data_IF_132288231422
#
_entry.id   IF_132288231422
#
_cell.length_a   1.000
_cell.length_b   1.000
_cell.length_c   1.000
_cell.angle_alpha   90.00
_cell.angle_beta   90.00
_cell.angle_gamma   90.00
#
_symmetry.space_group_name_H-M   'P 1'
#
loop_
_entity.id
_entity.type
_entity.pdbx_description
1 polymer ?
#
# COMPACT_ATOMS: atom_id res chain seq x y z
N UNK A 1 -21.14 1.22 42.06
CA UNK A 1 -19.73 0.99 42.39
C UNK A 1 -18.55 0.29 41.20
N UNK A 2 -19.06 1.51 39.78
CA UNK A 2 -18.37 1.43 39.08
C UNK A 2 -16.61 0.87 38.70
N UNK A 3 -16.04 -0.29 38.24
CA UNK A 3 -14.80 -0.72 37.96
C UNK A 3 -14.06 0.24 36.75
N UNK A 4 -14.16 1.38 36.77
CA UNK A 4 -12.69 2.22 36.20
C UNK A 4 -11.94 0.94 34.99
N UNK A 5 -12.03 0.52 34.17
CA UNK A 5 -11.34 0.17 33.36
C UNK A 5 -10.50 0.75 33.07
N UNK A 6 -9.26 0.77 33.76
CA UNK A 6 -7.69 1.67 33.28
C UNK A 6 -7.49 1.33 31.88
N UNK A 7 -7.83 1.88 30.80
CA UNK A 7 -7.24 1.69 29.68
C UNK A 7 -5.83 2.27 29.65
N UNK A 8 -4.88 1.07 30.09
CA UNK A 8 -3.36 1.47 29.34
C UNK A 8 -2.99 2.03 28.43
N UNK A 9 -2.13 3.42 28.50
CA UNK A 9 -1.81 4.19 27.80
C UNK A 9 -1.04 3.45 26.55
N UNK A 10 -2.01 3.42 25.58
CA UNK A 10 -1.44 2.48 24.36
C UNK A 10 -0.46 2.74 24.01
N UNK A 11 0.56 1.33 24.09
CA UNK A 11 2.01 1.41 23.48
C UNK A 11 2.80 2.10 22.14
N UNK A 12 3.39 3.05 22.26
CA UNK A 12 3.57 3.56 21.25
C UNK A 12 3.84 2.69 20.16
N UNK A 13 3.35 2.48 18.84
CA UNK A 13 3.98 1.90 18.11
C UNK A 13 5.26 1.89 17.10
N UNK A 14 5.99 1.39 16.73
CA UNK A 14 7.75 1.91 16.47
C UNK A 14 8.56 2.92 17.01
N UNK A 15 9.22 3.29 16.36
CA UNK A 15 10.24 4.17 17.30
C UNK A 15 10.24 4.41 18.66
N UNK A 16 10.12 3.44 19.57
CA UNK A 16 10.54 3.57 20.75
C UNK A 16 12.07 3.56 21.21
N UNK A 17 12.68 3.80 22.36
CA UNK A 17 13.98 3.95 22.53
C UNK A 17 14.85 2.24 22.29
N UNK A 18 14.02 0.91 22.42
CA UNK A 18 14.49 0.31 22.40
C UNK A 18 14.82 0.01 20.21
N UNK A 19 13.76 0.33 19.88
CA UNK A 19 13.56 0.09 18.65
C UNK A 19 14.88 1.28 17.33
N UNK A 20 15.12 2.52 18.11
CA UNK A 20 15.97 3.47 17.78
C UNK A 20 17.39 2.69 18.15
N UNK A 21 17.49 2.22 19.30
CA UNK A 21 19.04 1.48 19.29
C UNK A 21 19.33 0.21 18.64
N UNK A 22 18.63 -0.52 18.14
CA UNK A 22 18.55 -1.48 17.37
C UNK A 22 19.13 -0.94 16.31
N UNK A 23 18.30 -0.16 15.23
CA UNK A 23 18.53 0.78 14.21
C UNK A 23 19.68 1.31 14.05
N UNK A 24 20.40 2.04 15.10
CA UNK A 24 21.83 2.01 15.49
C UNK A 24 22.73 0.76 15.79
N UNK A 25 22.16 0.05 16.48
CA UNK A 25 23.29 -1.19 16.39
C UNK A 25 23.22 -1.45 14.70
N UNK A 26 22.45 -2.08 13.71
CA UNK A 26 22.27 -2.69 12.91
C UNK A 26 22.61 -1.67 11.65
N UNK A 27 22.99 -0.68 11.79
CA UNK A 27 23.76 0.49 10.90
C UNK A 27 24.87 0.49 10.65
N UNK A 28 25.45 -0.05 12.20
CA UNK A 28 26.98 -0.20 12.75
C UNK A 28 27.74 -1.54 12.02
N UNK A 29 26.81 -2.67 11.97
CA UNK A 29 26.81 -4.02 11.75
C UNK A 29 27.00 -4.45 10.15
N UNK A 30 26.21 -3.32 9.40
CA UNK A 30 25.29 -3.67 8.28
C UNK A 30 25.62 -2.57 7.27
N UNK A 31 25.89 -3.25 5.50
CA UNK A 31 25.86 -2.33 4.38
C UNK A 31 24.93 -1.32 4.03
N UNK A 32 25.25 -0.36 3.65
CA UNK A 32 24.45 0.57 3.46
C UNK A 32 23.09 -0.32 2.35
N UNK A 33 23.51 -1.37 1.21
CA UNK A 33 22.57 -2.03 1.04
C UNK A 33 21.72 -3.02 1.57
N UNK A 34 21.99 -3.07 2.73
CA UNK A 34 21.16 -3.76 3.77
C UNK A 34 20.15 -2.90 4.77
N UNK A 35 19.96 -1.30 4.31
CA UNK A 35 19.90 -0.17 5.82
C UNK A 35 18.45 -0.69 5.56
N UNK A 36 17.49 -0.94 4.00
CA UNK A 36 15.69 -1.33 4.71
C UNK A 36 15.33 -2.04 5.28
N UNK A 37 16.49 -3.45 6.03
CA UNK A 37 16.62 -4.33 6.65
C UNK A 37 16.57 -3.39 8.48
N UNK A 38 16.87 -2.90 8.26
CA UNK A 38 17.19 -2.24 9.83
C UNK A 38 15.54 -1.83 10.89
N UNK A 39 14.38 -2.31 10.12
CA UNK A 39 13.15 -2.40 10.52
C UNK A 39 12.66 -3.35 10.65
N UNK A 40 13.51 -4.54 9.85
CA UNK A 40 12.97 -6.32 10.30
C UNK A 40 13.84 -6.51 11.82
N UNK A 41 14.92 -6.53 11.46
CA UNK A 41 15.90 -7.14 12.39
C UNK A 41 16.17 -6.48 13.93
N UNK A 42 15.98 -7.23 15.27
CA UNK A 42 16.00 -8.65 15.11
C UNK A 42 14.84 -9.18 15.07
N UNK A 43 13.42 -8.08 15.04
CA UNK A 43 12.20 -8.99 15.80
C UNK A 43 11.29 -9.60 14.73
N UNK A 44 11.67 -9.75 13.24
CA UNK A 44 10.65 -10.13 12.32
C UNK A 44 11.70 -11.39 11.78
N UNK A 45 11.19 -12.61 11.65
CA UNK A 45 11.52 -13.80 10.84
C UNK A 45 10.99 -14.05 9.23
N UNK A 46 11.54 -14.52 8.29
CA UNK A 46 10.58 -14.57 7.25
C UNK A 46 11.22 -16.32 6.88
N UNK A 47 10.63 -16.57 5.45
CA UNK A 47 10.50 -18.02 5.18
C UNK A 47 10.10 -17.54 3.78
N UNK A 48 10.74 -18.05 2.64
CA UNK A 48 10.91 -18.03 1.75
C UNK A 48 10.16 -19.33 0.95
N UNK A 49 9.37 -19.65 -0.07
CA UNK A 49 9.27 -20.27 -0.71
C UNK A 49 10.27 -20.53 -2.34
N UNK A 50 10.06 -21.75 -2.72
CA UNK A 50 10.78 -21.81 -4.40
C UNK A 50 10.93 -20.87 -5.13
N UNK A 51 9.82 -20.10 -5.40
CA UNK A 51 10.03 -18.74 -6.48
C UNK A 51 10.46 -17.61 -5.46
N UNK A 52 11.18 -17.32 -4.34
CA UNK A 52 11.12 -16.40 -3.75
C UNK A 52 10.48 -15.78 -3.01
N UNK A 53 9.06 -15.87 -3.19
CA UNK A 53 8.69 -14.90 -2.03
C UNK A 53 8.42 -15.90 -1.23
N UNK A 54 7.42 -14.57 0.15
CA UNK A 54 7.76 -14.91 1.48
C UNK A 54 6.32 -15.77 1.55
N UNK A 55 6.72 -16.63 2.34
CA UNK A 55 5.47 -17.74 2.31
C UNK A 55 5.23 -18.22 4.18
N UNK A 56 6.22 -17.40 4.77
CA UNK A 56 5.88 -17.46 6.46
C UNK A 56 5.92 -16.27 6.89
N UNK A 57 5.73 -15.73 8.27
CA UNK A 57 6.25 -14.26 8.68
C UNK A 57 5.81 -14.75 10.35
N UNK A 58 7.19 -14.29 10.91
CA UNK A 58 6.84 -14.27 12.67
C UNK A 58 7.41 -12.93 13.05
N UNK A 59 6.98 -12.38 13.97
CA UNK A 59 7.13 -11.03 14.57
C UNK A 59 7.13 -11.05 15.70
N UNK A 60 7.85 -10.74 16.89
CA UNK A 60 8.09 -10.46 18.16
C UNK A 60 7.42 -11.71 18.75
N UNK A 61 7.55 -12.81 18.51
CA UNK A 61 7.58 -14.35 19.10
C UNK A 61 6.26 -14.99 18.18
N UNK A 62 5.86 -14.24 18.12
CA UNK A 62 4.03 -14.57 17.37
C UNK A 62 3.96 -14.71 15.74
N UNK A 63 3.51 -15.82 15.13
CA UNK A 63 3.38 -16.16 14.02
C UNK A 63 2.17 -15.68 13.00
N UNK A 64 2.05 -14.69 12.16
CA UNK A 64 0.96 -14.70 11.44
C UNK A 64 0.58 -15.70 10.02
N UNK A 65 -0.34 -16.48 9.84
CA UNK A 65 -0.52 -17.45 8.27
C UNK A 65 -0.46 -16.20 7.22
N UNK A 66 0.41 -16.49 6.40
CA UNK A 66 0.67 -15.62 4.77
C UNK A 66 -0.04 -16.52 4.17
N UNK A 67 -0.85 -15.67 3.24
CA UNK A 67 -1.65 -16.31 1.95
C UNK A 67 -0.84 -15.96 1.05
N UNK A 68 -0.51 -17.09 0.17
CA UNK A 68 0.22 -16.89 -1.08
C UNK A 68 -0.26 -16.10 -2.08
N UNK A 69 0.61 -15.34 -3.02
CA UNK A 69 0.28 -13.79 -3.62
C UNK A 69 -1.20 -13.84 -4.55
N UNK A 70 -0.53 -15.50 -5.30
CA UNK A 70 -1.50 -15.95 -6.47
C UNK A 70 -2.96 -16.47 -5.33
N UNK A 71 -3.02 -16.54 -4.20
CA UNK A 71 -4.24 -16.67 -3.65
C UNK A 71 -5.04 -15.13 -3.67
N UNK A 72 -4.52 -14.02 -3.25
CA UNK A 72 -4.82 -13.13 -2.58
C UNK A 72 -5.58 -12.27 -3.69
N UNK A 73 -6.22 -13.00 -4.93
CA UNK A 73 -6.94 -12.21 -5.73
C UNK A 73 -7.95 -12.87 -6.18
N UNK A 74 -9.06 -12.57 -6.41
CA UNK A 74 -9.94 -13.08 -7.56
C UNK A 74 -9.57 -12.62 -9.05
N UNK A 75 -8.98 -13.56 -9.99
CA UNK A 75 -9.06 -13.71 -11.35
C UNK A 75 -10.27 -12.85 -11.99
N UNK A 76 -11.69 -13.20 -11.64
CA UNK A 76 -12.94 -12.44 -12.07
C UNK A 76 -13.10 -11.19 -11.65
N UNK A 77 -12.36 -10.43 -10.88
CA UNK A 77 -11.88 -9.08 -10.66
C UNK A 77 -12.55 -7.96 -11.67
N UNK A 78 -12.33 -7.91 -13.12
CA UNK A 78 -11.77 -7.14 -13.94
C UNK A 78 -12.31 -5.90 -13.25
N UNK A 79 -12.87 -5.36 -12.51
CA UNK A 79 -13.38 -3.95 -12.65
C UNK A 79 -13.38 -4.16 -10.90
N UNK A 80 -12.41 -2.70 -10.97
CA UNK A 80 -12.36 -2.40 -9.50
C UNK A 80 -12.25 -1.64 -8.87
N UNK A 81 -12.59 -0.83 -7.89
CA UNK A 81 -12.79 0.50 -6.92
C UNK A 81 -11.09 0.61 -5.88
N UNK A 82 -10.05 1.87 -6.85
CA UNK A 82 -9.28 2.12 -5.52
C UNK A 82 -9.50 2.52 -4.89
N UNK A 83 -9.86 2.67 -3.46
CA UNK A 83 -10.55 4.06 -2.99
C UNK A 83 -9.29 4.45 -1.82
N UNK A 84 -8.94 5.79 -2.34
CA UNK A 84 -8.06 6.34 -1.79
C UNK A 84 -8.67 7.61 -0.47
N UNK A 85 -7.51 8.11 0.04
CA UNK A 85 -8.25 9.16 1.29
C UNK A 85 -8.04 10.67 0.79
N UNK A 86 -7.97 11.23 -0.15
CA UNK A 86 -7.63 12.48 -0.63
C UNK A 86 -9.14 12.81 -0.33
N UNK A 87 -9.60 14.96 -0.51
CA UNK A 87 -10.16 15.34 0.40
C UNK A 87 -11.75 15.17 -0.82
N UNK A 88 -11.42 14.78 -2.40
CA UNK A 88 -12.38 14.47 -3.25
C UNK A 88 -13.49 13.28 -2.92
N UNK A 89 -13.02 12.32 -2.06
CA UNK A 89 -13.94 11.06 -1.88
C UNK A 89 -15.07 11.49 -0.62
N UNK A 90 -14.82 13.21 -0.23
CA UNK A 90 -16.35 13.11 0.85
C UNK A 90 -17.50 13.78 0.44
N UNK A 91 -16.91 14.27 -1.26
CA UNK A 91 -18.28 14.39 -2.49
C UNK A 91 -18.74 13.13 -2.95
N UNK A 92 -18.50 11.91 -2.44
CA UNK A 92 -18.86 11.44 -3.43
C UNK A 92 -20.27 9.75 -2.13
N UNK A 93 -21.59 10.09 -3.09
CA UNK A 93 -22.56 9.25 -1.98
C UNK A 93 -22.45 7.67 -2.41
N UNK A 94 -21.68 6.78 -1.87
CA UNK A 94 -20.84 5.81 -1.66
C UNK A 94 -22.62 4.66 -1.98
N UNK A 95 -23.00 5.34 -1.58
CA UNK A 95 -24.67 4.18 -1.03
C UNK A 95 -25.26 4.54 -2.62
N UNK A 96 -24.64 5.11 -3.72
CA UNK A 96 -25.72 5.20 -4.71
C UNK A 96 -24.72 4.77 -5.69
N UNK A 97 -23.53 4.05 -5.75
CA UNK A 97 -22.66 3.81 -6.55
C UNK A 97 -22.63 2.32 -6.70
N UNK A 98 -22.66 1.70 -7.86
CA UNK A 98 -22.91 0.39 -8.06
C UNK A 98 -21.27 -0.19 -7.93
N UNK A 99 -20.70 -0.49 -6.76
CA UNK A 99 -19.07 -0.84 -6.64
C UNK A 99 -19.44 -2.37 -6.14
N UNK A 100 -19.00 -3.07 -7.33
CA UNK A 100 -18.79 -4.58 -6.34
C UNK A 100 -17.63 -5.17 -5.81
N UNK A 101 -16.43 -4.64 -6.05
CA UNK A 101 -15.31 -4.63 -5.37
C UNK A 101 -14.39 -3.38 -5.29
N UNK A 102 -14.39 -3.82 -4.18
CA UNK A 102 -13.02 -2.22 -3.85
C UNK A 102 -11.73 -2.77 -2.76
N UNK A 103 -10.94 -2.21 -3.60
CA UNK A 103 -9.39 -2.07 -2.70
C UNK A 103 -9.48 -0.51 -2.10
N UNK A 104 -9.32 -0.67 -0.74
CA UNK A 104 -8.93 0.73 0.14
C UNK A 104 -7.19 0.58 0.53
N UNK A 105 -6.64 1.96 0.54
CA UNK A 105 -5.63 2.19 1.26
C UNK A 105 -5.69 3.13 2.42
N UNK A 106 -4.74 2.81 3.11
CA UNK A 106 -4.37 3.73 4.48
C UNK A 106 -5.76 4.09 5.00
N UNK A 107 -6.07 5.35 5.19
CA UNK A 107 -7.59 5.56 5.57
C UNK A 107 -8.84 5.61 5.30
N UNK A 108 -8.86 5.08 3.82
CA UNK A 108 -10.17 4.78 3.44
C UNK A 108 -11.18 4.18 4.29
N UNK A 109 -10.70 3.07 4.52
CA UNK A 109 -11.37 2.76 5.79
C UNK A 109 -12.26 3.33 6.34
N UNK A 110 -12.24 4.89 7.21
CA UNK A 110 -12.67 5.62 7.67
C UNK A 110 -14.30 5.86 6.81
N UNK A 111 -14.38 5.90 5.21
CA UNK A 111 -15.44 5.65 4.62
C UNK A 111 -16.39 4.71 5.23
N UNK A 112 -15.49 3.62 5.40
CA UNK A 112 -16.95 2.27 5.99
C UNK A 112 -17.60 2.24 7.15
N UNK A 113 -17.50 3.68 7.95
CA UNK A 113 -18.42 4.09 9.00
C UNK A 113 -19.64 4.72 8.31
N UNK A 114 -19.25 4.84 7.37
CA UNK A 114 -21.18 5.87 6.48
C UNK A 114 -21.40 5.00 5.46
N UNK A 115 -20.85 4.87 5.21
CA UNK A 115 -21.24 3.69 3.83
C UNK A 115 -20.82 1.94 4.17
N UNK A 116 -21.37 1.42 3.14
CA UNK A 116 -21.25 -0.01 3.20
C UNK A 116 -20.59 -0.32 1.94
N UNK A 117 -19.40 -0.41 1.84
CA UNK A 117 -18.22 -0.39 0.80
C UNK A 117 -17.67 -1.94 0.85
N UNK A 118 -17.46 -2.85 0.06
CA UNK A 118 -17.33 -3.97 -0.39
C UNK A 118 -16.23 -4.07 -0.50
N UNK A 119 -15.33 -3.85 0.84
CA UNK A 119 -14.17 -3.72 0.56
C UNK A 119 -13.22 -5.44 0.73
N UNK A 120 -13.03 -5.79 -0.34
CA UNK A 120 -12.40 -6.96 -1.01
C UNK A 120 -10.94 -6.94 -0.45
N UNK A 121 -10.37 -6.02 -0.97
CA UNK A 121 -9.16 -5.93 -0.98
C UNK A 121 -8.31 -4.49 -0.11
N UNK A 122 -7.53 -4.79 0.53
CA UNK A 122 -7.09 -3.61 1.02
C UNK A 122 -5.39 -3.44 0.84
N UNK A 123 -4.56 -2.19 0.94
CA UNK A 123 -3.17 -1.95 0.82
C UNK A 123 -2.48 -1.08 1.21
N UNK A 124 -1.39 -1.62 2.72
CA UNK A 124 -0.78 -0.33 3.62
C UNK A 124 0.66 -0.39 3.15
N UNK A 125 1.38 0.62 2.87
CA UNK A 125 2.56 0.23 2.61
C UNK A 125 3.57 1.53 3.18
N UNK A 126 2.23 2.62 3.98
CA UNK A 126 3.30 3.95 4.50
C UNK A 126 3.05 2.88 6.68
N UNK A 127 4.29 3.32 6.91
CA UNK A 127 4.64 2.45 7.97
C UNK A 127 4.13 3.66 8.70
N UNK A 128 3.94 4.70 8.77
CA UNK A 128 3.92 6.15 9.21
C UNK A 128 2.31 5.77 9.91
N UNK A 129 1.57 5.72 8.22
CA UNK A 129 0.11 5.36 8.85
C UNK A 129 -0.04 4.26 9.82
N UNK A 130 0.40 3.62 10.10
CA UNK A 130 0.22 2.15 11.10
C UNK A 130 0.44 2.70 12.49
N UNK A 131 1.68 3.70 12.35
CA UNK A 131 1.97 4.15 13.89
C UNK A 131 1.18 5.35 14.32
N UNK A 132 0.74 6.02 13.38
CA UNK A 132 0.29 7.29 13.97
C UNK A 132 -1.29 7.19 13.82
N UNK A 133 -2.25 6.20 13.59
CA UNK A 133 -3.18 5.92 12.93
C UNK A 133 -3.96 4.02 12.92
N UNK A 134 -2.97 4.31 14.18
CA UNK A 134 -3.03 2.35 14.60
C UNK A 134 -4.78 1.87 14.92
N UNK A 135 -5.72 2.76 14.86
CA UNK A 135 -7.01 3.19 15.37
C UNK A 135 -7.65 2.67 13.92
N UNK A 136 -7.26 2.85 13.01
CA UNK A 136 -7.77 2.58 11.73
C UNK A 136 -7.57 1.40 11.34
N UNK A 137 -6.03 1.24 11.42
CA UNK A 137 -5.29 -0.58 10.59
C UNK A 137 -6.09 -1.59 11.72
N UNK A 138 -6.43 -1.42 12.99
CA UNK A 138 -7.58 -2.02 13.48
C UNK A 138 -8.81 -2.62 13.10
N UNK A 139 -9.65 -1.42 12.25
CA UNK A 139 -10.89 -1.27 11.68
C UNK A 139 -10.04 -2.41 10.47
N UNK A 140 -9.32 -2.50 9.64
CA UNK A 140 -8.65 -2.76 8.39
C UNK A 140 -8.48 -4.41 8.99
N UNK A 141 -7.83 -4.91 9.88
CA UNK A 141 -7.42 -5.99 10.14
C UNK A 141 -8.55 -7.01 10.54
N UNK A 142 -9.32 -6.48 10.75
CA UNK A 142 -10.80 -7.02 11.81
C UNK A 142 -11.36 -7.70 10.87
N UNK A 143 -11.50 -7.49 9.71
CA UNK A 143 -12.23 -7.58 8.59
C UNK A 143 -11.77 -8.99 7.98
N UNK A 144 -13.02 -9.55 7.34
CA UNK A 144 -12.75 -10.56 6.35
C UNK A 144 -12.65 -10.34 4.73
N UNK A 145 -11.03 -9.43 4.64
CA UNK A 145 -10.55 -9.02 3.38
C UNK A 145 -8.95 -9.32 3.17
N UNK A 146 -8.55 -9.10 2.23
CA UNK A 146 -7.12 -9.73 1.84
C UNK A 146 -6.47 -8.54 1.88
N UNK A 147 -5.56 -7.99 3.07
CA UNK A 147 -4.57 -7.20 3.56
C UNK A 147 -3.47 -7.27 2.46
N UNK A 148 -2.71 -6.84 1.74
CA UNK A 148 -1.44 -6.48 0.89
C UNK A 148 -0.64 -5.33 1.52
N UNK A 149 0.67 -6.16 2.42
CA UNK A 149 1.41 -5.60 3.11
C UNK A 149 2.81 -5.28 3.07
N UNK A 150 3.79 -4.23 3.05
CA UNK A 150 5.46 -4.55 3.07
C UNK A 150 5.52 -5.31 4.80
N UNK A 151 6.62 -6.11 4.47
CA UNK A 151 7.01 -6.76 5.99
C UNK A 151 7.42 -5.92 6.94
N UNK A 152 7.76 -4.56 6.89
CA UNK A 152 8.34 -3.86 7.95
C UNK A 152 6.70 -3.03 8.63
N UNK A 153 5.82 -2.82 7.88
CA UNK A 153 4.42 -2.45 7.75
C UNK A 153 3.48 -3.46 8.61
N UNK A 154 3.60 -4.85 8.31
CA UNK A 154 3.21 -5.71 8.84
C UNK A 154 3.95 -5.91 10.10
N UNK A 155 5.52 -5.72 10.64
CA UNK A 155 6.11 -5.71 11.99
C UNK A 155 5.35 -4.75 12.79
N UNK A 156 4.89 -3.80 11.92
CA UNK A 156 4.72 -2.93 13.19
C UNK A 156 2.79 -2.89 13.61
N UNK A 157 1.93 -3.51 12.39
CA UNK A 157 0.66 -4.12 12.84
C UNK A 157 0.92 -5.17 13.76
N UNK A 158 1.91 -6.04 13.55
CA UNK A 158 2.19 -7.46 14.48
C UNK A 158 2.23 -6.24 16.17
N UNK A 159 3.07 -5.59 16.20
CA UNK A 159 4.28 -4.60 17.42
C UNK A 159 2.71 -4.06 17.95
N UNK A 160 1.93 -3.61 17.62
CA UNK A 160 0.45 -3.03 18.37
C UNK A 160 -0.68 -2.89 18.24
N UNK A 161 -1.33 -4.20 17.15
CA UNK A 161 -2.23 -5.25 17.60
C UNK A 161 -1.97 -6.68 17.93
N UNK A 162 -2.82 -7.36 18.90
CA UNK A 162 -2.83 -8.64 19.32
C UNK A 162 -3.25 -9.72 18.01
N UNK A 163 -2.80 -10.98 18.23
CA UNK A 163 -2.44 -11.63 16.79
C UNK A 163 -4.36 -12.18 16.60
N UNK A 164 -4.84 -12.13 17.33
CA UNK A 164 -6.61 -12.39 17.90
C UNK A 164 -6.98 -11.63 16.98
N UNK A 165 -6.84 -10.04 17.19
CA UNK A 165 -7.50 -9.60 16.37
C UNK A 165 -7.39 -9.21 14.81
N UNK A 166 -6.80 -10.07 14.16
CA UNK A 166 -5.77 -10.29 12.98
C UNK A 166 -6.81 -11.44 12.08
N UNK A 167 -7.59 -10.75 11.50
CA UNK A 167 -8.45 -11.67 11.12
C UNK A 167 -9.03 -11.27 9.34
N UNK A 168 -8.02 -10.60 8.73
CA UNK A 168 -7.85 -10.67 7.15
C UNK A 168 -6.92 -11.59 7.22
N UNK A 169 -6.98 -11.84 5.63
CA UNK A 169 -5.23 -12.32 4.78
C UNK A 169 -4.37 -11.84 4.52
N UNK A 170 -3.48 -12.62 5.03
CA UNK A 170 -2.40 -11.27 4.55
C UNK A 170 -1.52 -12.06 3.58
N UNK A 171 -1.43 -10.78 2.53
CA UNK A 171 -0.28 -10.99 1.26
C UNK A 171 0.80 -9.54 1.54
N UNK A 172 2.10 -10.70 1.52
CA UNK A 172 3.18 -10.06 1.65
C UNK A 172 3.51 -9.49 0.25
N UNK A 173 3.90 -8.05 -0.33
CA UNK A 173 4.21 -7.84 -1.48
C UNK A 173 5.32 -7.11 -0.76
N UNK A 174 6.42 -6.89 -1.96
CA UNK A 174 7.88 -6.66 -1.55
C UNK A 174 8.62 -5.05 -2.42
N UNK A 175 9.02 -4.38 -2.06
CA UNK A 175 9.51 -3.31 -2.91
C UNK A 175 10.44 -3.92 -3.92
N UNK A 176 10.72 -4.03 -5.46
CA UNK A 176 11.52 -5.03 -6.19
C UNK A 176 13.18 -4.65 -5.74
N UNK A 177 13.39 -2.91 -5.69
CA UNK A 177 14.14 -2.58 -5.28
C UNK A 177 14.49 -3.47 -3.82
N UNK A 178 14.25 -3.68 -3.07
CA UNK A 178 14.66 -3.43 -1.62
C UNK A 178 13.41 -5.04 -0.78
N UNK A 179 13.97 -6.11 -1.48
CA UNK A 179 13.22 -7.17 -0.68
C UNK A 179 13.83 -7.14 0.92
N UNK A 180 13.28 -8.34 1.53
CA UNK A 180 13.21 -7.88 2.88
C UNK A 180 14.69 -9.27 3.17
N UNK A 181 15.52 -9.16 4.21
CA UNK A 181 17.03 -9.36 3.74
C UNK A 181 18.09 -9.95 3.01
N UNK A 182 17.55 -9.26 1.91
CA UNK A 182 18.01 -8.96 0.76
C UNK A 182 18.89 -7.86 0.62
N UNK A 183 19.93 -7.48 0.36
CA UNK A 183 20.87 -6.36 -0.96
C UNK A 183 19.70 -5.15 -1.39
N UNK A 184 19.73 -4.25 -0.94
CA UNK A 184 18.67 -3.51 -2.24
C UNK A 184 19.39 -3.56 -4.31
N UNK A 185 18.67 -3.90 -4.42
CA UNK A 185 19.01 -4.07 -6.14
C UNK A 185 19.68 -2.98 -6.59
N UNK A 186 20.66 -3.33 -7.36
CA UNK A 186 21.72 -2.43 -7.60
C UNK A 186 21.02 -1.97 -9.32
N UNK A 187 21.58 -0.90 -10.02
CA UNK A 187 20.83 -1.12 -11.52
C UNK A 187 21.06 -1.72 -12.48
N UNK A 188 22.48 -2.62 -12.48
CA UNK A 188 22.52 -3.26 -13.60
C UNK A 188 21.82 -4.78 -13.09
N UNK A 189 20.77 -5.54 -11.96
CA UNK A 189 19.78 -5.85 -11.47
C UNK A 189 19.09 -5.71 -11.81
N UNK A 190 18.53 -4.61 -11.45
CA UNK A 190 16.81 -4.02 -11.80
C UNK A 190 16.93 -4.76 -13.84
N UNK A 191 17.90 -3.90 -14.24
CA UNK A 191 17.82 -4.06 -15.88
C UNK A 191 17.95 -5.69 -16.28
N UNK A 192 18.56 -6.39 -15.38
CA UNK A 192 18.69 -7.91 -16.03
C UNK A 192 16.73 -8.70 -15.34
N UNK A 193 16.77 -8.18 -14.69
CA UNK A 193 15.31 -8.71 -14.14
C UNK A 193 14.38 -8.12 -15.39
N UNK A 194 14.16 -6.97 -15.69
CA UNK A 194 13.33 -6.17 -16.72
C UNK A 194 13.48 -6.90 -18.27
N UNK A 195 15.19 -6.95 -18.40
CA UNK A 195 14.82 -7.84 -19.70
C UNK A 195 14.59 -9.06 -19.94
N UNK A 196 14.71 -10.36 -18.68
CA UNK A 196 14.15 -11.30 -18.26
C UNK A 196 12.61 -11.85 -18.26
N UNK A 197 11.74 -11.12 -18.00
CA UNK A 197 10.46 -10.89 -18.00
C UNK A 197 9.71 -9.45 -19.02
N UNK A 198 8.86 -9.90 -19.55
CA UNK A 198 7.95 -8.72 -19.86
C UNK A 198 7.11 -7.84 -19.03
N UNK A 199 6.51 -8.55 -17.67
CA UNK A 199 5.85 -8.36 -16.63
C UNK A 199 6.85 -6.94 -15.63
N UNK A 200 8.18 -6.71 -16.16
CA UNK A 200 9.10 -6.20 -15.24
C UNK A 200 9.33 -4.67 -16.33
N UNK A 201 9.04 -3.80 -15.97
CA UNK A 201 9.11 -2.52 -17.06
C UNK A 201 10.16 -1.49 -16.02
N UNK A 202 10.96 -1.20 -16.85
CA UNK A 202 12.00 -0.01 -16.54
C UNK A 202 12.04 1.50 -17.15
N UNK A 203 11.52 2.71 -16.01
CA UNK A 203 11.89 4.16 -16.58
C UNK A 203 13.18 4.44 -16.35
N UNK A 204 13.50 4.25 -14.56
CA UNK A 204 14.63 4.50 -14.64
C UNK A 204 15.33 3.53 -13.46
N UNK A 205 16.14 2.44 -13.95
CA UNK A 205 17.05 1.91 -13.06
C UNK A 205 18.26 2.43 -11.78
N UNK A 206 18.28 3.70 -12.19
CA UNK A 206 19.25 3.71 -11.36
C UNK A 206 18.73 4.73 -9.93
N UNK A 207 17.16 5.47 -10.52
CA UNK A 207 16.49 6.03 -9.52
C UNK A 207 15.59 4.74 -8.59
N UNK A 208 15.11 3.39 -9.66
CA UNK A 208 14.46 2.50 -8.79
C UNK A 208 13.03 2.59 -9.45
N UNK A 209 12.81 3.15 -10.73
CA UNK A 209 11.37 3.74 -11.39
C UNK A 209 11.33 2.89 -12.40
N UNK A 210 9.96 2.38 -12.03
CA UNK A 210 9.54 1.23 -13.04
C UNK A 210 8.16 1.00 -12.74
N UNK A 211 7.38 -0.14 -13.29
CA UNK A 211 6.24 -0.85 -13.34
C UNK A 211 6.26 -2.16 -13.21
N UNK A 212 5.81 -2.81 -12.42
CA UNK A 212 5.75 -4.48 -11.84
C UNK A 212 3.79 -4.76 -12.63
N UNK A 213 3.94 -5.87 -13.10
CA UNK A 213 2.49 -6.59 -13.82
C UNK A 213 2.53 -7.71 -12.99
N UNK A 214 3.91 -8.17 -12.43
CA UNK A 214 3.52 -9.52 -11.27
C UNK A 214 4.46 -9.10 -10.48
N UNK A 215 3.49 -8.61 -9.12
CA UNK A 215 4.10 -8.93 -7.69
C UNK A 215 4.38 -9.69 -6.75
N UNK A 216 4.72 -10.82 -7.56
CA UNK A 216 5.83 -11.84 -6.59
C UNK A 216 7.20 -11.64 -7.11
N UNK A 217 7.59 -10.88 -8.12
CA UNK A 217 8.77 -10.14 -8.36
C UNK A 217 9.02 -8.59 -7.35
N UNK A 218 7.99 -8.19 -6.93
CA UNK A 218 8.13 -7.44 -6.09
C UNK A 218 7.10 -5.70 -6.97
N UNK A 219 7.16 -4.71 -6.58
CA UNK A 219 6.30 -3.68 -6.79
C UNK A 219 7.67 -2.70 -6.68
N UNK A 220 7.17 -1.19 -7.52
CA UNK A 220 8.03 -0.64 -7.80
C UNK A 220 6.55 1.01 -6.74
N UNK A 221 8.01 1.48 -6.40
CA UNK A 221 7.58 2.77 -5.08
C UNK A 221 7.45 4.00 -6.43
N UNK A 222 6.29 5.09 -6.05
CA UNK A 222 6.74 6.34 -6.25
C UNK A 222 6.17 7.52 -5.76
N UNK A 223 6.52 6.54 -4.04
CA UNK A 223 6.17 8.36 -2.95
C UNK A 223 4.47 8.04 -2.36
N UNK A 224 4.09 7.20 -2.96
CA UNK A 224 2.02 7.02 -2.93
C UNK A 224 1.84 5.83 -2.54
N UNK A 225 1.13 5.54 -1.86
CA UNK A 225 0.44 4.27 -1.82
C UNK A 225 -0.57 3.66 -3.19
N UNK A 226 -0.98 4.38 -3.62
CA UNK A 226 -1.91 4.75 -4.91
C UNK A 226 -1.02 3.65 -5.80
N UNK A 227 0.15 3.94 -6.00
CA UNK A 227 0.94 2.85 -6.94
C UNK A 227 1.42 2.02 -7.02
N UNK A 228 1.67 1.59 -5.94
CA UNK A 228 1.45 -0.01 -5.48
C UNK A 228 0.35 -0.42 -5.33
N UNK A 229 -0.30 0.20 -4.82
CA UNK A 229 -2.01 -0.60 -5.17
C UNK A 229 -2.69 -1.16 -6.42
N UNK A 230 -2.16 0.03 -7.02
CA UNK A 230 -2.18 -0.40 -8.86
C UNK A 230 -1.72 -1.44 -9.23
N UNK A 231 -0.48 -1.51 -8.74
CA UNK A 231 0.65 -3.03 -9.51
C UNK A 231 -0.06 -3.92 -8.95
N UNK A 232 -0.69 -4.03 -7.50
CA UNK A 232 -1.36 -5.38 -6.95
C UNK A 232 -2.36 -5.61 -7.31
N UNK A 233 -3.34 -4.62 -8.25
CA UNK A 233 -4.40 -5.02 -8.94
C UNK A 233 -4.65 -5.26 -10.07
N UNK A 234 -3.22 -4.46 -11.08
CA UNK A 234 -3.26 -5.16 -12.17
C UNK A 234 -2.60 -6.40 -12.21
N UNK A 235 -2.00 -6.60 -11.91
CA UNK A 235 -0.87 -8.75 -11.25
C UNK A 235 -2.51 -9.20 -10.88
N UNK A 236 -3.07 -8.98 -10.42
CA UNK A 236 -4.04 -9.21 -9.92
C UNK A 236 -5.42 -9.70 -10.84
N UNK A 237 -5.16 -9.36 -12.11
CA UNK A 237 -6.45 -9.36 -13.20
C UNK A 237 -7.24 -8.26 -13.57
N UNK A 238 -6.94 -7.25 -12.93
CA UNK A 238 -8.35 -6.21 -12.97
C UNK A 238 -7.67 -5.42 -14.48
N UNK A 239 -8.68 -5.27 -14.73
CA UNK A 239 -8.85 -4.28 -16.51
C UNK A 239 -9.50 -2.85 -16.16
N UNK A 240 -10.28 -2.46 -16.03
CA UNK A 240 -11.15 -1.33 -15.26
C UNK A 240 -10.33 -1.00 -13.89
N UNK A 241 -9.95 -0.30 -13.78
CA UNK A 241 -10.09 0.32 -12.42
C UNK A 241 -10.16 1.46 -12.35
N UNK A 242 -11.17 1.91 -11.14
CA UNK A 242 -11.90 3.97 -10.78
C UNK A 242 -10.96 3.79 -9.79
N UNK A 243 -10.27 4.96 -10.12
CA UNK A 243 -9.65 5.68 -8.19
C UNK A 243 -10.37 6.94 -8.01
N UNK A 244 -10.70 6.45 -6.67
CA UNK A 244 -10.94 7.67 -6.05
C UNK A 244 -10.14 8.43 -4.95
N UNK A 245 -10.39 9.79 -4.77
CA UNK A 245 -9.75 10.45 -3.98
C UNK A 245 -7.49 10.71 -4.39
N UNK A 246 -7.79 10.28 -5.53
CA UNK A 246 -6.04 10.32 -6.16
C UNK A 246 -5.82 12.17 -6.46
N UNK A 247 -5.87 12.99 -5.30
CA UNK A 247 -6.22 14.31 -5.65
C UNK A 247 -4.63 14.75 -5.95
N UNK A 248 -3.79 14.62 -4.81
CA UNK A 248 -2.28 14.68 -5.17
C UNK A 248 -2.12 16.08 -5.05
N UNK A 249 -2.87 16.66 -4.30
CA UNK A 249 -3.06 18.82 -3.90
C UNK A 249 -1.74 18.83 -3.86
N UNK A 250 -1.23 20.24 -3.84
CA UNK A 250 0.20 19.86 -3.25
C UNK A 250 0.35 21.33 -2.70
N UNK A 251 -1.25 21.69 -2.16
CA UNK A 251 -1.33 22.37 -1.42
C UNK A 251 -1.95 21.23 0.61
N UNK A 252 -1.08 21.50 0.51
CA UNK A 252 -0.90 20.55 2.39
C UNK A 252 -1.52 19.04 2.60
N UNK A 253 -1.77 18.41 0.90
CA UNK A 253 -1.70 16.58 1.86
C UNK A 253 -3.19 16.56 1.95
N UNK A 254 -4.30 17.04 2.26
CA UNK A 254 -5.35 17.37 3.39
C UNK A 254 -5.89 15.51 2.88
N UNK A 255 -6.66 15.36 3.95
CA UNK A 255 -7.12 13.87 4.08
C UNK A 255 -8.85 14.15 4.50
N UNK A 256 -9.53 13.32 3.53
CA UNK A 256 -10.81 13.63 4.02
C UNK A 256 -11.51 13.11 5.30
N UNK A 257 -10.40 12.04 6.25
CA UNK A 257 -10.83 12.11 7.65
C UNK A 257 -10.27 12.73 8.75
N UNK A 258 -10.75 13.35 10.02
CA UNK A 258 -9.81 14.08 10.89
C UNK A 258 -8.63 12.89 11.50
N UNK A 259 -7.65 13.95 11.16
CA UNK A 259 -5.74 14.06 11.80
C UNK A 259 -5.64 14.22 13.12
N UNK A 260 -6.87 15.06 13.57
CA UNK A 260 -6.40 15.34 14.63
C UNK A 260 -5.42 16.87 15.12
N UNK A 261 -4.73 16.93 15.81
CA UNK A 261 -4.05 18.54 15.98
C UNK A 261 -2.86 17.88 15.59
N UNK A 262 -2.48 17.12 15.16
CA UNK A 262 -0.77 17.20 14.30
C UNK A 262 -0.77 16.19 13.21
N UNK A 263 -1.25 16.86 12.14
CA UNK A 263 -1.53 15.96 10.65
C UNK A 263 -0.51 15.53 10.56
N UNK A 264 -0.90 14.55 9.76
CA UNK A 264 0.52 13.71 8.90
C UNK A 264 1.61 14.49 7.49
N UNK A 265 2.35 14.69 8.06
CA UNK A 265 3.16 15.14 6.60
C UNK A 265 3.35 14.73 5.54
N UNK A 266 3.16 15.27 4.47
CA UNK A 266 3.22 14.74 3.36
C UNK A 266 4.42 15.21 2.23
N UNK A 267 5.26 14.00 1.41
CA UNK A 267 6.08 14.00 0.97
C UNK A 267 5.17 14.54 -0.55
N UNK A 268 4.52 14.55 -1.07
CA UNK A 268 4.07 14.66 -2.41
C UNK A 268 4.12 16.03 -2.84
N UNK A 269 4.26 16.84 -2.50
CA UNK A 269 4.26 18.17 -3.02
C UNK A 269 6.12 18.08 -3.58
N UNK A 270 6.58 18.00 -3.04
CA UNK A 270 8.52 17.65 -2.90
C UNK A 270 8.80 16.85 -3.81
N UNK A 271 8.17 15.67 -3.95
CA UNK A 271 8.33 14.25 -4.63
C UNK A 271 7.73 14.10 -5.94
N UNK A 272 6.72 14.91 -6.58
CA UNK A 272 5.31 15.29 -7.41
C UNK A 272 5.83 15.07 -9.16
N UNK A 273 6.74 16.08 -9.22
CA UNK A 273 7.59 16.08 -10.42
C UNK A 273 8.66 15.50 -10.43
N UNK A 274 8.81 15.10 -9.68
CA UNK A 274 10.61 13.91 -9.64
C UNK A 274 9.79 12.57 -9.69
N UNK A 275 9.27 11.84 -8.93
CA UNK A 275 9.04 10.82 -8.72
C UNK A 275 7.72 10.52 -9.16
N UNK A 276 6.42 11.09 -8.94
CA UNK A 276 4.84 10.95 -8.87
C UNK A 276 4.73 11.03 -10.36
N UNK A 277 4.54 11.69 -10.56
CA UNK A 277 3.68 12.34 -12.37
C UNK A 277 4.90 11.54 -13.38
N UNK A 278 5.93 11.47 -13.13
CA UNK A 278 6.74 10.48 -14.32
C UNK A 278 6.76 8.94 -14.42
N UNK A 279 6.35 8.18 -13.22
CA UNK A 279 5.77 7.27 -12.84
C UNK A 279 4.35 7.04 -13.06
N UNK A 280 3.31 7.50 -13.21
CA UNK A 280 2.26 7.49 -13.48
C UNK A 280 1.99 7.82 -14.62
N UNK A 281 3.06 8.85 -15.84
CA UNK A 281 3.22 8.48 -17.23
C UNK A 281 3.86 7.51 -17.91
N UNK A 282 4.78 6.86 -17.49
CA UNK A 282 5.33 5.95 -17.54
C UNK A 282 4.16 4.63 -17.63
N UNK A 283 3.14 4.12 -16.41
CA UNK A 283 2.68 3.24 -16.05
C UNK A 283 1.47 3.59 -16.94
N UNK A 284 1.04 4.51 -17.23
CA UNK A 284 -0.58 4.83 -18.45
C UNK A 284 -0.03 3.99 -19.56
N UNK A 285 1.25 4.60 -20.28
CA UNK A 285 1.66 4.47 -21.68
C UNK A 285 1.48 2.59 -21.59
N UNK A 286 2.01 1.92 -20.47
CA UNK A 286 2.11 0.19 -20.49
C UNK A 286 0.44 -0.10 -19.96
N UNK A 287 -0.03 0.74 -19.23
CA UNK A 287 -1.15 0.22 -18.68
C UNK A 287 -2.54 -0.17 -20.49
N UNK A 288 -2.23 0.88 -21.51
CA UNK A 288 -2.88 0.72 -22.68
C UNK A 288 -2.24 0.20 -23.28
N UNK A 289 -0.90 -0.13 -23.71
CA UNK A 289 -0.35 -1.71 -24.37
C UNK A 289 -0.70 -2.86 -23.55
N UNK A 290 -1.40 -2.99 -22.80
CA UNK A 290 -1.97 -4.30 -21.44
C UNK A 290 -3.62 -4.21 -21.65
N UNK A 291 -4.38 -3.42 -22.47
CA UNK A 291 -5.80 -2.93 -22.42
C UNK A 291 -5.92 -2.73 -20.89
N UNK A 292 -5.67 -2.07 -20.25
CA UNK A 292 -5.82 -1.83 -18.87
C UNK A 292 -6.12 -0.38 -19.11
N UNK A 293 -7.57 -0.34 -18.29
CA UNK A 293 -8.02 1.48 -18.54
C UNK A 293 -8.05 1.59 -16.71
N UNK A 294 -7.38 2.93 -16.58
CA UNK A 294 -7.42 3.52 -15.20
C UNK A 294 -8.13 4.55 -15.18
N UNK A 295 -9.09 4.82 -14.65
CA UNK A 295 -9.65 5.94 -14.38
C UNK A 295 -9.93 7.32 -12.86
N UNK A 296 -9.66 8.16 -13.28
CA UNK A 296 -9.67 8.83 -11.87
C UNK A 296 -11.03 9.69 -11.37
N UNK A 297 -11.59 9.57 -10.43
CA UNK A 297 -12.83 9.77 -10.38
C UNK A 297 -12.75 11.34 -9.26
N UNK A 298 -11.43 11.71 -9.51
CA UNK A 298 -10.85 13.03 -8.65
C UNK A 298 -11.02 14.23 -9.49
N UNK A 299 -12.00 15.10 -9.70
CA UNK A 299 -11.94 16.60 -10.32
C UNK A 299 -11.05 17.49 -10.14
N UNK A 300 -10.45 17.56 -8.66
CA UNK A 300 -9.22 17.91 -8.34
C UNK A 300 -7.94 17.38 -8.35
N UNK A 301 -7.07 16.32 -9.21
CA UNK A 301 -6.35 15.38 -9.45
C UNK A 301 -5.41 16.53 -9.68
N UNK A 302 -3.80 16.19 -9.69
CA UNK A 302 -3.08 17.42 -9.76
C UNK A 302 -1.99 16.51 -10.77
N UNK A 303 -2.67 15.06 -11.36
CA UNK A 303 -2.20 14.29 -12.08
C UNK A 303 -3.10 15.03 -12.81
N UNK A 304 -2.47 15.58 -14.68
CA UNK A 304 -3.17 15.74 -15.85
C UNK A 304 -3.95 14.11 -16.32
N UNK A 305 -5.19 14.90 -16.95
CA UNK A 305 -6.31 13.88 -17.93
C UNK A 305 -5.83 13.08 -18.96
N UNK A 306 -4.53 13.66 -19.70
CA UNK A 306 -3.79 12.57 -20.54
C UNK A 306 -3.08 11.75 -20.07
N UNK A 307 -2.80 11.40 -18.75
CA UNK A 307 -2.20 10.30 -17.76
C UNK A 307 -3.29 9.36 -17.68
N UNK A 308 -4.36 9.77 -16.60
CA UNK A 308 -5.26 9.13 -16.52
C UNK A 308 -6.32 9.85 -16.47
N UNK A 309 -7.36 9.13 -17.38
CA UNK A 309 -8.52 10.25 -17.83
C UNK A 309 -9.18 10.54 -16.46
N UNK A 310 -10.26 11.64 -16.80
CA UNK A 310 -11.00 11.87 -16.28
C UNK A 310 -12.44 11.15 -16.09
N UNK A 311 -13.46 10.68 -14.66
CA UNK A 311 -14.66 10.16 -15.04
C UNK A 311 -15.47 11.12 -14.22
N UNK A 312 -16.53 11.84 -14.08
CA UNK A 312 -17.72 11.94 -13.40
C UNK A 312 -18.21 11.00 -12.76
N UNK A 313 -17.96 11.05 -11.14
CA UNK A 313 -18.19 9.63 -10.73
C UNK A 313 -20.32 9.37 -11.28
N UNK A 314 -20.60 10.08 -11.43
CA UNK A 314 -22.12 10.04 -11.72
C UNK A 314 -22.46 9.09 -12.80
N UNK A 315 -21.89 8.67 -13.53
CA UNK A 315 -21.35 7.41 -14.85
C UNK A 315 -21.66 6.37 -14.16
N UNK A 316 -21.81 6.18 -12.51
CA UNK A 316 -21.52 4.95 -12.01
C UNK A 316 -22.82 4.82 -10.73
N UNK A 317 -23.77 5.56 -11.23
CA UNK A 317 -25.09 5.61 -10.35
C UNK A 317 -25.31 4.20 -10.78
N UNK A 318 -26.04 3.62 -9.45
CA UNK A 318 -26.96 2.52 -9.51
C UNK A 318 -28.04 3.08 -10.46
N UNK A 319 -28.46 2.53 -11.79
CA UNK A 319 -29.41 2.04 -12.21
C UNK A 319 -31.18 2.22 -11.17
#
# INVERSE_FOLDING_TARGET
>A
MEDSAFSSPGAQVGDGRADRFVRKLFRLLRSRTQRHNQHLWPFVRIWRDRSGAICGFRAFGRSLPVTPLEQGYDPGDQEVHLILSGPSVAEIPYDRLDIRVAMGVNGAIALARKFDLPFKYYCIIDQNFVRDRIDLVREIVSRDLTLYVLPEVLRYIMQGIPQESIRCRICIIELISERAYQRSAAPAVLKRMAAATPDVKLLDAKQGLGYSFDVALGVFDADTVAYAALQVLVSGGARHVYVHGLDLTLQNGLRFYDEGPSPQASRLARNFSRLIEPSFRFAAAQWRTRGVSVFSLSPISALSADIIERLDWQVLLKE
#
